data_IF_606429286178
#
_entry.id   IF_606429286178
#
_cell.length_a   1.000
_cell.length_b   1.000
_cell.length_c   1.000
_cell.angle_alpha   90.00
_cell.angle_beta   90.00
_cell.angle_gamma   90.00
#
_symmetry.space_group_name_H-M   'P 1'
#
loop_
_entity.id
_entity.type
_entity.pdbx_description
1 polymer ?
#
# COMPACT_ATOMS: atom_id res chain seq x y z
N UNK A 1 -14.48 14.03 2.04
CA UNK A 1 -14.38 12.50 2.80
C UNK A 1 -13.18 11.78 1.58
N UNK A 2 -11.81 11.23 2.47
CA UNK A 2 -11.16 10.68 1.63
C UNK A 2 -11.61 9.14 2.01
N UNK A 3 -11.76 7.99 0.91
CA UNK A 3 -11.48 6.69 0.75
C UNK A 3 -10.75 5.94 0.60
N UNK A 4 -10.16 5.29 1.75
CA UNK A 4 -9.03 4.25 1.42
C UNK A 4 -9.06 2.66 1.67
N UNK A 5 -8.75 1.84 0.65
CA UNK A 5 -9.39 0.43 0.19
C UNK A 5 -8.05 -0.26 0.13
N UNK A 6 -8.38 -1.52 0.93
CA UNK A 6 -7.64 -3.19 0.35
C UNK A 6 -8.27 -4.14 0.18
N UNK A 7 -8.46 -4.88 -0.56
CA UNK A 7 -9.22 -5.87 -0.76
C UNK A 7 -8.86 -7.48 -0.41
N UNK A 8 -9.56 -7.83 0.45
CA UNK A 8 -9.65 -9.38 0.64
C UNK A 8 -10.19 -10.07 -0.67
N UNK A 9 -11.16 -9.82 -1.55
CA UNK A 9 -11.61 -10.58 -2.66
C UNK A 9 -11.33 -10.17 -3.67
N UNK A 10 -10.51 -10.60 -4.53
CA UNK A 10 -10.15 -9.62 -5.97
C UNK A 10 -11.34 -9.42 -6.87
N UNK A 11 -12.06 -10.60 -6.99
CA UNK A 11 -13.23 -10.75 -7.46
C UNK A 11 -14.44 -9.35 -7.71
N UNK A 12 -14.54 -9.06 -6.18
CA UNK A 12 -15.40 -7.98 -6.26
C UNK A 12 -14.99 -6.76 -7.03
N UNK A 13 -13.40 -5.95 -6.30
CA UNK A 13 -12.63 -5.45 -7.50
C UNK A 13 -12.73 -5.46 -9.26
N UNK A 14 -12.78 -7.11 -9.48
CA UNK A 14 -12.61 -6.97 -11.08
C UNK A 14 -14.35 -7.44 -11.35
N UNK A 15 -15.38 -7.07 -10.63
CA UNK A 15 -16.72 -7.32 -10.92
C UNK A 15 -17.56 -5.84 -10.92
N UNK A 16 -16.66 -4.87 -10.40
CA UNK A 16 -16.74 -3.38 -10.05
C UNK A 16 -15.82 -2.62 -9.97
N UNK A 17 -15.19 -2.33 -11.30
CA UNK A 17 -14.27 -1.80 -11.51
C UNK A 17 -14.41 0.12 -11.62
N UNK A 18 -15.57 0.33 -11.59
CA UNK A 18 -15.88 1.79 -11.83
C UNK A 18 -15.87 2.24 -10.59
N UNK A 19 -16.59 1.10 -9.19
CA UNK A 19 -15.90 1.37 -7.75
C UNK A 19 -14.32 2.01 -7.65
N UNK A 20 -13.43 1.34 -8.33
CA UNK A 20 -11.91 2.02 -8.15
C UNK A 20 -11.70 3.20 -8.38
N UNK A 21 -12.31 4.09 -9.20
CA UNK A 21 -11.90 5.20 -9.42
C UNK A 21 -12.45 6.59 -8.52
N UNK A 22 -13.45 6.00 -7.38
CA UNK A 22 -14.01 6.84 -6.43
C UNK A 22 -12.96 6.18 -5.28
N UNK A 23 -12.41 5.45 -5.02
CA UNK A 23 -11.13 5.04 -4.35
C UNK A 23 -9.99 6.39 -4.59
N UNK A 24 -9.76 6.80 -3.35
CA UNK A 24 -8.67 7.39 -3.09
C UNK A 24 -7.22 7.05 -3.51
N UNK A 25 -6.76 5.91 -2.60
CA UNK A 25 -5.82 4.82 -2.20
C UNK A 25 -5.94 3.86 -1.98
N UNK A 26 -5.67 2.71 -3.31
CA UNK A 26 -6.15 1.80 -3.32
C UNK A 26 -4.94 0.45 -3.14
N UNK A 27 -4.66 0.07 -1.86
CA UNK A 27 -3.74 -0.95 -1.88
C UNK A 27 -3.65 -2.42 -2.20
N UNK A 28 -3.02 -3.13 -3.06
CA UNK A 28 -3.28 -4.88 -3.02
C UNK A 28 -1.90 -5.18 -3.04
N UNK A 29 -1.54 -6.60 -2.91
CA UNK A 29 -0.26 -7.00 -3.68
C UNK A 29 0.03 -7.07 -5.22
N UNK A 30 1.09 -7.69 -5.29
CA UNK A 30 1.93 -7.95 -7.05
C UNK A 30 1.01 -8.76 -7.45
N UNK A 31 0.51 -9.98 -6.39
CA UNK A 31 -0.42 -10.53 -7.34
C UNK A 31 -1.71 -10.56 -8.05
N UNK A 32 -2.21 -9.82 -6.76
CA UNK A 32 -3.85 -8.79 -6.91
C UNK A 32 -4.12 -7.88 -8.09
N UNK A 33 -2.50 -7.17 -8.18
CA UNK A 33 -2.49 -6.26 -8.94
C UNK A 33 -2.39 -7.01 -10.60
N UNK A 34 -1.71 -7.95 -10.71
CA UNK A 34 -1.69 -9.15 -11.65
C UNK A 34 -3.21 -9.22 -12.40
N UNK A 35 -3.61 -9.73 -11.44
CA UNK A 35 -5.32 -10.35 -11.19
C UNK A 35 -6.43 -9.03 -11.94
N UNK A 36 -6.04 -7.56 -11.44
CA UNK A 36 -7.13 -6.66 -11.65
C UNK A 36 -6.80 -6.33 -13.23
N UNK A 37 -5.29 -5.83 -13.80
CA UNK A 37 -4.86 -5.29 -14.47
C UNK A 37 -4.72 -7.02 -16.10
N UNK A 38 -4.89 -8.15 -15.53
CA UNK A 38 -4.87 -8.73 -16.32
C UNK A 38 -3.44 -9.26 -17.13
N UNK A 39 -1.93 -9.28 -16.19
CA UNK A 39 -0.78 -9.18 -16.36
C UNK A 39 -0.33 -9.83 -15.28
N UNK A 40 0.84 -10.35 -16.15
CA UNK A 40 1.84 -11.12 -14.91
C UNK A 40 2.99 -10.30 -14.32
N UNK A 41 3.38 -9.95 -13.03
CA UNK A 41 3.98 -9.25 -12.72
C UNK A 41 4.82 -9.39 -11.66
N UNK A 42 4.77 -10.98 -10.93
CA UNK A 42 6.11 -11.74 -10.38
C UNK A 42 7.36 -11.67 -10.40
N UNK A 43 7.26 -11.31 -11.79
CA UNK A 43 8.77 -11.22 -12.18
C UNK A 43 9.33 -9.84 -12.17
N UNK A 44 9.06 -8.69 -11.92
CA UNK A 44 9.21 -7.46 -12.00
C UNK A 44 10.00 -6.89 -11.23
N UNK A 45 10.97 -6.35 -11.61
CA UNK A 45 12.05 -5.89 -10.10
C UNK A 45 10.69 -3.97 -10.13
N UNK A 46 10.99 -3.94 -8.40
CA UNK A 46 10.27 -2.53 -7.75
C UNK A 46 10.19 -1.23 -8.41
N UNK A 47 11.39 -0.95 -9.04
CA UNK A 47 11.42 0.14 -10.16
C UNK A 47 10.64 -0.05 -11.24
N UNK A 48 10.57 -1.38 -12.05
CA UNK A 48 9.64 -1.80 -13.15
C UNK A 48 8.43 -1.39 -12.86
N UNK A 49 7.98 -2.11 -11.81
CA UNK A 49 6.82 -2.04 -11.41
C UNK A 49 6.27 -1.04 -11.18
N UNK A 50 6.87 0.13 -10.38
CA UNK A 50 6.43 1.43 -10.49
C UNK A 50 6.35 2.08 -11.63
N UNK A 51 6.72 2.17 -12.72
CA UNK A 51 6.40 2.35 -14.51
C UNK A 51 5.75 1.92 -14.66
N UNK A 52 5.05 0.33 -14.62
CA UNK A 52 4.35 0.03 -15.36
C UNK A 52 2.97 0.26 -14.03
N UNK A 53 3.17 0.42 -12.78
CA UNK A 53 1.90 1.06 -12.13
C UNK A 53 1.08 2.49 -12.46
N UNK A 54 2.31 3.40 -12.45
CA UNK A 54 2.26 4.72 -12.85
C UNK A 54 0.91 4.72 -14.71
N UNK A 55 1.63 4.10 -15.91
CA UNK A 55 0.77 3.82 -16.78
C UNK A 55 -0.70 2.73 -16.31
N UNK A 56 -0.80 2.24 -15.90
CA UNK A 56 -2.35 1.41 -15.30
C UNK A 56 -2.95 2.09 -14.35
N UNK A 57 -2.49 2.85 -13.64
CA UNK A 57 -3.06 4.19 -12.77
C UNK A 57 -3.80 5.11 -13.08
N UNK A 58 -3.04 5.33 -14.24
CA UNK A 58 -3.67 7.02 -15.46
C UNK A 58 -4.62 5.83 -16.38
N UNK A 59 -3.95 4.58 -16.85
CA UNK A 59 -5.26 4.58 -17.78
C UNK A 59 -6.51 3.45 -17.51
N UNK A 60 -6.44 3.38 -15.93
CA UNK A 60 -7.75 3.38 -15.16
C UNK A 60 -8.65 4.16 -14.78
N UNK A 61 -7.82 5.76 -15.10
CA UNK A 61 -8.25 6.63 -14.24
C UNK A 61 -8.63 6.30 -12.67
N UNK A 62 -7.86 6.21 -12.14
CA UNK A 62 -7.62 5.66 -10.75
C UNK A 62 -6.78 6.65 -9.95
N UNK A 63 -7.20 7.75 -8.83
CA UNK A 63 -6.24 8.28 -8.22
C UNK A 63 -5.24 8.12 -7.86
N UNK A 64 -5.18 6.95 -7.18
CA UNK A 64 -3.54 6.12 -6.31
C UNK A 64 -3.82 4.68 -6.29
N UNK A 65 -2.90 3.90 -6.45
CA UNK A 65 -2.59 2.99 -5.49
C UNK A 65 -1.15 2.04 -5.73
N UNK A 66 -1.00 1.24 -4.33
CA UNK A 66 -0.13 0.86 -4.13
C UNK A 66 0.42 -0.59 -3.89
N UNK A 67 1.39 -0.97 -4.46
CA UNK A 67 1.37 -2.58 -4.33
C UNK A 67 2.61 -3.21 -3.82
N UNK A 68 2.00 -4.26 -2.72
CA UNK A 68 3.28 -4.97 -2.05
C UNK A 68 3.67 -5.55 -2.80
N UNK A 69 5.10 -5.91 -2.33
CA UNK A 69 6.12 -6.33 -2.81
C UNK A 69 6.76 -7.65 -1.68
N UNK A 70 6.45 -8.02 -0.79
CA UNK A 70 6.49 -8.67 0.16
C UNK A 70 7.94 -8.40 0.70
N UNK A 71 9.28 -8.78 0.91
CA UNK A 71 10.86 -8.60 1.31
C UNK A 71 11.25 -7.48 0.18
N UNK A 72 10.75 -7.53 -0.69
CA UNK A 72 11.42 -5.72 -1.74
C UNK A 72 10.81 -4.55 -1.59
N UNK A 73 9.99 -4.37 -0.93
CA UNK A 73 8.82 -3.59 -0.46
C UNK A 73 7.74 -2.82 -0.94
N UNK A 74 7.42 -2.05 -1.11
CA UNK A 74 6.16 -1.44 -1.87
C UNK A 74 6.61 -0.67 -3.18
N UNK A 75 5.58 -0.38 -4.02
CA UNK A 75 5.86 0.46 -4.88
C UNK A 75 4.47 1.28 -4.80
N UNK A 76 3.99 2.69 -5.67
CA UNK A 76 2.94 3.70 -5.35
C UNK A 76 3.03 4.46 -6.61
N UNK A 77 1.71 4.56 -7.06
CA UNK A 77 2.07 5.83 -8.38
C UNK A 77 0.49 6.74 -8.40
N UNK A 78 0.51 7.68 -8.82
CA UNK A 78 -0.53 8.43 -9.06
C UNK A 78 -1.20 8.93 -10.36
N UNK A 79 -2.14 9.12 -10.35
CA UNK A 79 -2.78 9.58 -11.99
C UNK A 79 -1.83 10.91 -12.29
N UNK A 80 -1.56 11.54 -11.79
CA UNK A 80 -0.42 12.68 -12.13
C UNK A 80 0.65 12.20 -12.78
N UNK A 81 1.19 10.63 -12.95
CA UNK A 81 2.19 9.64 -13.10
C UNK A 81 3.10 9.83 -12.12
N UNK A 82 3.23 10.44 -10.84
CA UNK A 82 3.95 10.33 -9.74
C UNK A 82 4.17 9.20 -9.19
N UNK A 83 5.14 8.00 -9.46
CA UNK A 83 5.92 6.87 -8.96
C UNK A 83 6.61 6.71 -7.98
N UNK A 84 7.00 6.04 -7.39
CA UNK A 84 8.67 5.38 -6.81
C UNK A 84 8.08 4.39 -5.79
N UNK A 85 9.80 4.08 -5.44
CA UNK A 85 9.68 2.72 -4.27
C UNK A 85 9.96 3.36 -3.28
N UNK A 86 9.41 2.12 -1.93
CA UNK A 86 9.26 2.39 -0.43
C UNK A 86 9.77 1.07 -0.41
N UNK A 87 11.47 0.58 0.00
CA UNK A 87 12.05 -0.26 0.33
C UNK A 87 11.29 -1.22 1.45
N UNK A 88 11.21 -2.26 1.53
CA UNK A 88 11.03 -2.93 3.04
C UNK A 88 12.02 -2.56 4.17
N UNK A 89 11.53 -2.41 5.30
CA UNK A 89 12.65 -2.70 6.57
C UNK A 89 12.92 -4.00 6.87
N UNK A 90 14.33 -4.04 6.94
CA UNK A 90 15.17 -4.92 7.39
C UNK A 90 14.90 -5.55 8.88
N UNK A 91 14.15 -6.97 9.30
CA UNK A 91 13.87 -7.44 9.90
C UNK A 91 14.38 -8.57 10.29
N UNK A 92 14.04 -9.03 11.71
CA UNK A 92 14.01 -11.14 11.83
C UNK A 92 12.72 -11.09 11.47
N UNK A 93 12.21 -11.91 10.75
CA UNK A 93 10.90 -12.41 10.78
C UNK A 93 10.66 -13.44 11.23
N UNK A 94 9.58 -13.37 11.96
CA UNK A 94 8.94 -14.51 12.86
C UNK A 94 7.74 -14.95 12.36
N UNK A 95 6.64 -14.05 11.65
CA UNK A 95 5.70 -14.65 11.41
C UNK A 95 5.11 -13.18 9.71
N UNK A 96 4.87 -13.86 9.03
CA UNK A 96 4.29 -13.04 8.07
C UNK A 96 3.21 -12.29 8.08
N UNK A 97 2.09 -13.15 9.24
CA UNK A 97 0.87 -12.89 8.75
C UNK A 97 0.47 -11.44 9.34
N UNK A 98 -0.66 -11.25 8.60
CA UNK A 98 -0.73 -9.82 8.85
C UNK A 98 -0.07 -8.40 8.59
N UNK A 99 1.11 -8.81 7.94
CA UNK A 99 1.73 -7.53 7.31
C UNK A 99 1.05 -6.71 6.56
N UNK A 100 0.17 -7.33 5.76
CA UNK A 100 -0.30 -7.09 4.40
C UNK A 100 -1.40 -5.85 5.09
N UNK A 101 -2.12 -6.38 6.10
CA UNK A 101 -3.07 -5.68 6.86
C UNK A 101 -2.52 -4.21 7.67
N UNK A 102 -1.54 -4.77 8.18
CA UNK A 102 -0.70 -3.32 9.13
C UNK A 102 0.00 -2.49 8.13
N UNK A 103 0.46 -2.92 7.28
CA UNK A 103 0.79 -2.08 5.83
C UNK A 103 -0.16 -1.28 5.32
N UNK A 104 -1.20 -1.79 4.85
CA UNK A 104 -2.76 -1.05 4.68
C UNK A 104 -3.07 -0.39 5.87
N UNK A 105 -3.04 -0.18 7.06
CA UNK A 105 -3.13 0.40 7.66
C UNK A 105 -2.33 1.45 8.11
N UNK A 106 -1.27 0.97 8.37
CA UNK A 106 -0.23 2.58 8.38
C UNK A 106 -0.05 3.92 7.08
N UNK A 107 -0.63 2.77 6.24
CA UNK A 107 -0.72 3.92 4.63
C UNK A 107 -1.76 4.81 5.01
N UNK A 108 -2.58 4.41 5.68
CA UNK A 108 -3.92 4.70 5.56
C UNK A 108 -4.11 5.66 6.88
N UNK A 109 -3.50 5.58 7.59
CA UNK A 109 -2.60 6.74 8.75
C UNK A 109 -1.86 7.75 8.53
N UNK A 110 -0.85 7.27 7.53
CA UNK A 110 -0.20 8.25 7.12
C UNK A 110 -0.92 9.42 5.88
N UNK A 111 -1.80 9.04 5.58
CA UNK A 111 -2.76 9.90 4.34
C UNK A 111 -3.43 10.33 5.46
N UNK A 112 -4.22 9.88 6.27
CA UNK A 112 -5.33 10.70 7.33
C UNK A 112 -4.38 11.83 8.00
N UNK A 113 -3.18 11.11 8.35
CA UNK A 113 -2.26 12.28 9.00
C UNK A 113 -2.13 13.58 7.78
N UNK A 114 -2.05 13.24 6.73
CA UNK A 114 -1.45 14.81 5.93
C UNK A 114 -0.21 14.44 5.09
N UNK A 115 0.28 13.15 5.50
CA UNK A 115 1.62 12.62 4.91
C UNK A 115 1.12 12.75 3.13
N UNK A 116 2.26 12.72 2.43
CA UNK A 116 2.14 12.33 1.26
C UNK A 116 2.40 10.83 0.55
N UNK A 117 2.12 9.92 -0.10
CA UNK A 117 1.82 8.46 -0.49
C UNK A 117 3.05 8.18 -0.28
N UNK A 118 4.15 8.66 -0.39
CA UNK A 118 5.31 7.92 -0.22
C UNK A 118 6.13 7.90 1.40
N UNK A 119 5.79 8.55 2.31
CA UNK A 119 5.65 8.69 3.31
C UNK A 119 4.80 8.07 4.12
N UNK A 120 3.76 7.98 3.61
CA UNK A 120 2.54 7.06 4.21
C UNK A 120 2.57 5.67 3.98
N UNK A 121 3.25 5.19 2.80
CA UNK A 121 4.23 3.91 2.62
C UNK A 121 4.98 3.59 3.50
N UNK A 122 6.11 4.48 3.80
CA UNK A 122 6.79 4.26 4.61
C UNK A 122 6.52 3.80 6.37
N UNK A 123 5.51 4.39 6.60
CA UNK A 123 4.64 4.33 7.85
C UNK A 123 3.96 2.90 7.88
N UNK A 124 3.68 2.67 7.11
CA UNK A 124 3.25 1.19 6.64
C UNK A 124 3.76 0.11 6.48
N UNK A 125 5.17 0.27 5.96
CA UNK A 125 6.64 -0.52 5.76
C UNK A 125 6.66 -0.47 7.00
N UNK A 126 7.13 0.05 8.31
CA UNK A 126 7.74 0.74 9.45
C UNK A 126 6.69 -0.83 10.32
N UNK A 127 5.09 -0.07 10.36
CA UNK A 127 4.19 -0.89 11.38
C UNK A 127 4.35 -2.45 10.51
N UNK A 128 4.05 -2.68 9.38
CA UNK A 128 4.24 -4.18 8.51
C UNK A 128 5.95 -5.02 9.51
N UNK A 129 6.70 -4.32 9.51
CA UNK A 129 7.67 -4.69 10.07
C UNK A 129 7.58 -5.23 11.41
N UNK A 130 7.31 -4.11 12.41
CA UNK A 130 6.60 -4.03 13.41
C UNK A 130 5.73 -5.72 13.96
N UNK A 131 4.85 -5.56 13.23
CA UNK A 131 4.29 -7.07 13.28
C UNK A 131 4.77 -8.12 12.68
N UNK A 132 5.63 -8.57 12.02
CA UNK A 132 6.21 -10.08 11.75
C UNK A 132 7.40 -10.33 12.29
N UNK A 133 7.86 -9.33 13.26
CA UNK A 133 8.81 -9.59 14.02
C UNK A 133 7.94 -10.24 15.55
N UNK A 134 7.17 -10.45 15.37
CA UNK A 134 6.37 -10.56 16.72
C UNK A 134 5.49 -11.89 16.34
N UNK A 135 4.65 -12.81 17.25
CA UNK A 135 3.77 -13.89 17.20
C UNK A 135 2.09 -13.43 16.76
N UNK A 136 2.07 -11.50 17.02
CA UNK A 136 0.75 -11.03 17.28
C UNK A 136 -0.08 -10.59 16.29
N UNK A 137 -0.46 -10.70 15.51
CA UNK A 137 -0.89 -9.94 14.23
C UNK A 137 -1.49 -8.62 14.89
N UNK A 138 -0.90 -8.05 15.69
CA UNK A 138 -1.11 -6.32 15.36
C UNK A 138 0.02 -5.77 16.17
N UNK A 139 0.21 -4.69 15.99
CA UNK A 139 1.58 -3.69 16.73
C UNK A 139 1.01 -3.80 17.91
N UNK A 140 1.73 -3.98 18.94
CA UNK A 140 0.79 -4.34 20.32
C UNK A 140 1.54 -2.94 21.10
N UNK A 141 2.08 -1.63 20.34
CA UNK A 141 1.89 -0.66 20.89
C UNK A 141 2.35 0.04 20.18
N UNK A 142 1.63 1.06 19.38
CA UNK A 142 1.43 2.00 18.14
C UNK A 142 1.10 3.64 18.74
N UNK A 143 2.45 3.92 18.89
CA UNK A 143 2.19 5.27 18.78
C UNK A 143 2.43 6.36 17.66
N UNK A 144 1.70 7.44 17.40
CA UNK A 144 1.56 7.81 16.56
C UNK A 144 3.36 8.97 16.48
N UNK A 145 3.35 9.51 17.19
CA UNK A 145 5.02 10.24 17.43
C UNK A 145 6.22 9.47 17.24
N UNK A 146 5.74 7.86 17.16
CA UNK A 146 6.91 7.55 16.81
C UNK A 146 7.08 6.84 15.15
N UNK A 147 6.05 7.40 14.93
CA UNK A 147 6.31 7.54 13.37
C UNK A 147 6.28 9.12 12.54
N UNK A 148 6.07 9.94 13.13
CA UNK A 148 6.24 11.37 12.90
C UNK A 148 4.95 12.07 12.59
N UNK A 149 3.57 11.10 13.57
CA UNK A 149 2.57 11.89 13.21
C UNK A 149 1.77 12.46 14.46
N UNK A 150 1.92 13.66 14.68
CA UNK A 150 2.31 14.87 15.33
C UNK A 150 0.10 15.25 15.72
N UNK A 151 -0.18 15.81 14.45
CA UNK A 151 -1.46 16.45 13.92
C UNK A 151 -2.31 15.27 13.10
N UNK A 152 -3.20 14.95 13.74
CA UNK A 152 -4.20 14.73 12.28
C UNK A 152 -5.05 15.40 11.61
N UNK A 153 -4.82 15.09 9.92
CA UNK A 153 -5.37 16.11 9.47
C UNK A 153 -7.12 15.90 9.31
N UNK A 154 -7.77 16.95 9.76
CA UNK A 154 -9.17 16.89 9.66
C UNK A 154 -9.78 17.73 8.26
N UNK A 155 -10.79 16.27 7.50
CA UNK A 155 -11.12 16.83 6.65
C UNK A 155 -12.81 17.37 6.73
#
# INVERSE_FOLDING_TARGET
KKVFAAVSNMSIAMERRDYLQQIDCFVCNQQEAGLLFSDDYEHLAPSQMAQVLARNVHSANMTSMVVTMGGQGAVYAKHTGECGVVPAKKVDVIDTTGAGDAFFAGTAIGLTYGKNLAQSCEIGSRLAASVICITENVCPRFRPLEFGLDVPVVD
#
